data_IF_596240383148
#
_entry.id   IF_596240383148
#
_cell.length_a   1.000
_cell.length_b   1.000
_cell.length_c   1.000
_cell.angle_alpha   90.00
_cell.angle_beta   90.00
_cell.angle_gamma   90.00
#
_symmetry.space_group_name_H-M   'P 1'
#
loop_
_entity.id
_entity.type
_entity.pdbx_description
1 polymer ?
#
# COMPACT_ATOMS: atom_id res chain seq x y z
N UNK A 1 -23.32 13.88 -39.32
CA UNK A 1 -22.66 12.83 -39.77
C UNK A 1 -22.46 11.88 -38.52
N UNK A 2 -23.41 10.69 -38.42
CA UNK A 2 -23.85 9.74 -37.02
C UNK A 2 -22.18 9.16 -36.69
N UNK A 3 -21.83 9.52 -35.85
CA UNK A 3 -20.33 9.07 -35.15
C UNK A 3 -20.63 7.85 -34.52
N UNK A 4 -21.39 6.89 -34.69
CA UNK A 4 -22.12 5.51 -34.21
C UNK A 4 -21.52 4.40 -35.04
N UNK A 5 -20.15 4.18 -34.59
CA UNK A 5 -19.37 2.84 -35.52
C UNK A 5 -19.03 2.37 -34.65
N UNK A 6 -19.68 1.37 -34.09
CA UNK A 6 -19.55 0.27 -33.44
C UNK A 6 -18.51 -1.07 -34.06
N UNK A 7 -17.01 0.19 -33.99
CA UNK A 7 -15.66 -0.56 -34.12
C UNK A 7 -15.43 -1.84 -32.99
N UNK A 8 -16.07 -2.52 -33.19
CA UNK A 8 -15.50 -3.87 -32.95
C UNK A 8 -13.54 -4.12 -32.41
N UNK A 9 -13.25 -2.93 -31.76
CA UNK A 9 -11.96 -2.67 -31.36
C UNK A 9 -11.57 -4.19 -30.36
N UNK A 10 -10.81 -4.80 -30.82
CA UNK A 10 -10.31 -6.73 -30.42
C UNK A 10 -8.84 -6.54 -30.29
N UNK A 11 -8.55 -4.99 -30.32
CA UNK A 11 -6.89 -4.72 -29.41
C UNK A 11 -6.75 -3.63 -28.31
N UNK A 12 -6.12 -4.75 -27.30
CA UNK A 12 -6.11 -3.67 -26.16
C UNK A 12 -5.82 -2.06 -26.11
N UNK A 13 -4.79 -2.02 -27.15
CA UNK A 13 -4.06 -1.15 -27.07
C UNK A 13 -5.04 0.07 -28.01
N UNK A 14 -5.65 -0.23 -28.78
CA UNK A 14 -6.85 0.47 -29.60
C UNK A 14 -7.99 0.87 -28.32
N UNK A 15 -8.10 0.26 -27.17
CA UNK A 15 -9.10 -0.05 -26.44
C UNK A 15 -8.80 0.93 -25.28
N UNK A 16 -7.43 1.16 -25.35
CA UNK A 16 -7.13 1.98 -24.07
C UNK A 16 -6.85 3.36 -24.30
N UNK A 17 -6.64 3.38 -25.49
CA UNK A 17 -6.22 4.48 -26.35
C UNK A 17 -7.48 5.47 -26.40
N UNK A 18 -8.25 4.90 -27.17
CA UNK A 18 -9.87 5.31 -26.65
C UNK A 18 -10.47 5.58 -25.40
N UNK A 19 -10.39 4.65 -24.51
CA UNK A 19 -10.60 5.01 -23.29
C UNK A 19 -9.95 5.94 -22.58
N UNK A 20 -8.79 6.31 -22.83
CA UNK A 20 -7.70 7.24 -22.46
C UNK A 20 -8.36 8.66 -23.14
N UNK A 21 -8.98 9.04 -24.20
CA UNK A 21 -9.64 10.23 -24.85
C UNK A 21 -10.88 10.23 -23.95
N UNK A 22 -11.48 9.40 -24.03
CA UNK A 22 -12.66 9.87 -23.59
C UNK A 22 -12.31 10.07 -21.53
N UNK A 23 -11.11 9.74 -20.82
CA UNK A 23 -10.93 10.37 -19.71
C UNK A 23 -10.59 11.82 -19.64
N UNK A 24 -9.78 12.20 -20.85
CA UNK A 24 -8.99 13.62 -20.66
C UNK A 24 -9.48 14.64 -21.24
N UNK A 25 -10.39 13.99 -22.27
CA UNK A 25 -11.71 14.80 -23.36
C UNK A 25 -10.89 15.26 -24.44
N UNK A 26 -10.02 14.38 -24.85
CA UNK A 26 -9.05 14.91 -25.90
C UNK A 26 -9.36 14.51 -27.62
N UNK A 27 -9.82 15.38 -28.27
CA UNK A 27 -10.48 15.51 -29.37
C UNK A 27 -12.07 14.65 -28.97
N UNK A 28 -12.75 14.54 -28.12
CA UNK A 28 -13.89 14.11 -27.55
C UNK A 28 -14.61 14.44 -26.75
N UNK A 29 -15.49 14.38 -26.66
CA UNK A 29 -16.03 14.80 -25.08
C UNK A 29 -16.17 13.78 -23.97
N UNK A 30 -15.96 14.59 -22.98
CA UNK A 30 -15.25 13.58 -21.39
C UNK A 30 -16.73 12.72 -21.39
N UNK A 31 -16.27 11.52 -21.42
CA UNK A 31 -17.02 10.43 -20.66
C UNK A 31 -16.25 9.24 -20.04
N UNK A 32 -16.70 9.99 -18.46
CA UNK A 32 -15.56 8.80 -17.38
C UNK A 32 -16.06 7.52 -17.56
N UNK A 33 -17.45 7.62 -17.88
CA UNK A 33 -18.30 6.24 -17.70
C UNK A 33 -17.68 5.35 -18.87
N UNK A 34 -18.01 5.67 -20.61
CA UNK A 34 -17.48 5.11 -21.50
C UNK A 34 -15.88 5.12 -21.72
N UNK A 35 -15.31 6.22 -20.89
CA UNK A 35 -13.35 5.63 -20.53
C UNK A 35 -13.76 4.55 -19.71
N UNK A 36 -14.06 4.09 -18.72
CA UNK A 36 -13.82 3.14 -18.09
C UNK A 36 -14.56 2.18 -18.46
N UNK A 37 -15.66 1.57 -18.88
CA UNK A 37 -15.84 0.80 -20.22
C UNK A 37 -14.80 -0.02 -20.60
N UNK A 38 -14.07 0.89 -22.02
CA UNK A 38 -13.20 0.83 -22.96
C UNK A 38 -11.48 -0.12 -22.05
N UNK A 39 -11.50 0.61 -21.04
CA UNK A 39 -10.25 0.29 -20.12
C UNK A 39 -10.61 -0.68 -19.59
N UNK A 40 -11.83 -1.31 -19.06
CA UNK A 40 -11.63 -2.72 -18.35
C UNK A 40 -11.95 -3.58 -19.16
N UNK A 41 -12.45 -3.13 -20.68
CA UNK A 41 -11.86 -4.21 -21.81
C UNK A 41 -10.28 -4.09 -22.15
N UNK A 42 -9.72 -3.39 -22.12
CA UNK A 42 -8.53 -3.16 -22.69
C UNK A 42 -7.66 -3.96 -21.33
N UNK A 43 -7.81 -3.88 -20.35
CA UNK A 43 -7.23 -4.53 -19.26
C UNK A 43 -7.73 -5.98 -18.86
N UNK A 44 -8.95 -6.51 -19.34
CA UNK A 44 -9.00 -7.80 -19.47
C UNK A 44 -8.22 -8.51 -20.68
N UNK A 45 -7.96 -7.68 -21.56
CA UNK A 45 -7.26 -8.45 -22.68
C UNK A 45 -5.55 -7.93 -22.38
N UNK A 46 -5.33 -7.62 -21.18
CA UNK A 46 -4.05 -7.82 -20.89
C UNK A 46 -3.13 -6.77 -20.70
N UNK A 47 -3.90 -5.31 -21.15
CA UNK A 47 -3.23 -4.19 -21.00
C UNK A 47 -3.22 -3.67 -19.95
N UNK A 48 -1.64 -3.49 -19.53
CA UNK A 48 -1.17 -3.02 -18.45
C UNK A 48 -1.18 -1.92 -18.10
N UNK A 49 -1.18 -0.78 -19.14
CA UNK A 49 -1.38 0.52 -19.05
C UNK A 49 -2.75 0.97 -18.68
N UNK A 50 -4.09 0.56 -18.78
CA UNK A 50 -5.39 0.35 -18.53
C UNK A 50 -5.56 -0.51 -17.53
N UNK A 51 -4.81 -1.14 -16.70
CA UNK A 51 -4.95 -1.60 -15.36
C UNK A 51 -4.54 -1.00 -14.39
N UNK A 52 -3.67 -0.06 -14.67
CA UNK A 52 -2.86 0.82 -14.13
C UNK A 52 -3.89 2.23 -13.72
N UNK A 53 -4.40 2.73 -15.17
CA UNK A 53 -5.37 4.06 -15.53
C UNK A 53 -6.82 3.85 -14.74
N UNK A 54 -7.06 2.62 -14.45
CA UNK A 54 -8.27 2.02 -14.32
C UNK A 54 -8.50 1.76 -12.55
N UNK A 55 -7.22 1.74 -12.24
CA UNK A 55 -6.64 2.01 -10.53
C UNK A 55 -6.73 3.14 -9.63
N UNK A 56 -6.68 4.29 -11.11
CA UNK A 56 -6.25 5.49 -10.82
C UNK A 56 -7.90 5.94 -11.08
N UNK A 57 -8.71 5.79 -11.88
CA UNK A 57 -10.16 6.41 -11.50
C UNK A 57 -10.80 5.71 -11.06
N UNK A 58 -10.09 4.97 -9.97
CA UNK A 58 -11.26 4.37 -8.74
C UNK A 58 -11.17 5.64 -8.25
N UNK A 59 -12.97 5.97 -8.22
CA UNK A 59 -13.56 7.18 -8.10
C UNK A 59 -13.31 7.32 -6.16
N UNK A 60 -12.72 8.10 -5.71
CA UNK A 60 -12.56 8.36 -4.53
C UNK A 60 -14.23 8.35 -3.77
N UNK A 61 -14.27 7.18 -3.06
CA UNK A 61 -15.68 7.60 -2.71
C UNK A 61 -16.01 8.85 -2.13
N UNK A 62 -17.72 8.95 -2.88
CA UNK A 62 -18.36 10.59 -2.14
C UNK A 62 -17.71 10.56 -0.73
N UNK A 63 -17.33 11.69 -0.03
CA UNK A 63 -17.41 11.59 1.38
C UNK A 63 -18.26 10.94 2.46
N UNK A 64 -18.85 10.83 1.79
CA UNK A 64 -20.36 10.18 2.66
C UNK A 64 -20.85 8.95 2.07
N UNK A 65 -20.28 7.86 1.19
CA UNK A 65 -20.61 6.95 0.89
C UNK A 65 -20.52 5.83 1.95
N UNK A 66 -20.75 4.69 2.01
CA UNK A 66 -20.29 3.86 2.65
C UNK A 66 -18.94 3.46 3.24
N UNK A 67 -18.50 3.33 1.42
CA UNK A 67 -17.10 3.01 0.98
C UNK A 67 -16.06 3.60 1.55
N UNK A 68 -16.38 4.85 1.75
CA UNK A 68 -15.56 6.15 2.28
C UNK A 68 -15.63 5.94 3.55
N UNK A 69 -16.60 6.08 4.42
CA UNK A 69 -17.06 5.52 5.76
C UNK A 69 -15.97 4.34 6.13
N UNK A 70 -16.10 3.31 5.86
CA UNK A 70 -15.68 2.11 6.19
C UNK A 70 -14.20 2.28 5.90
N UNK A 71 -14.13 2.69 4.64
CA UNK A 71 -12.36 3.25 5.02
C UNK A 71 -12.01 4.08 5.87
N UNK A 72 -12.03 5.36 6.09
CA UNK A 72 -12.04 6.17 7.51
C UNK A 72 -12.31 5.49 8.78
N UNK A 73 -13.12 4.36 9.02
CA UNK A 73 -13.08 4.00 10.32
C UNK A 73 -12.13 2.67 10.22
N UNK A 74 -11.53 2.29 9.29
CA UNK A 74 -10.36 1.23 8.96
C UNK A 74 -9.32 2.16 9.42
N UNK A 75 -8.90 3.28 8.80
CA UNK A 75 -7.63 4.07 8.81
C UNK A 75 -7.60 4.89 9.43
N UNK A 76 -8.64 4.73 10.59
CA UNK A 76 -8.34 6.08 11.73
C UNK A 76 -8.41 5.44 12.98
N UNK A 77 -8.68 3.99 13.01
CA UNK A 77 -8.54 3.16 14.05
C UNK A 77 -10.15 2.73 14.42
N UNK A 78 -10.80 2.99 14.02
CA UNK A 78 -12.53 2.67 14.62
C UNK A 78 -12.57 1.21 14.17
N UNK A 79 -13.25 0.89 15.09
CA UNK A 79 -13.68 -0.72 15.01
C UNK A 79 -14.67 -0.85 13.26
N UNK A 80 -14.30 -1.89 12.47
CA UNK A 80 -14.90 -1.87 10.78
C UNK A 80 -15.10 -3.20 10.83
N UNK A 81 -15.56 -3.90 9.50
CA UNK A 81 -15.43 -5.30 9.14
C UNK A 81 -14.75 -5.58 8.41
N UNK A 82 -13.83 -6.29 8.50
CA UNK A 82 -12.96 -6.93 7.65
C UNK A 82 -13.04 -7.55 6.55
N UNK A 83 -14.23 -7.81 6.42
CA UNK A 83 -14.90 -8.82 5.43
C UNK A 83 -15.73 -8.06 4.71
N UNK A 84 -15.92 -6.47 4.67
CA UNK A 84 -16.78 -5.77 4.26
C UNK A 84 -16.38 -6.00 2.56
N UNK A 85 -16.98 -5.98 1.01
CA UNK A 85 -16.51 -6.20 -0.16
C UNK A 85 -15.40 -4.90 -0.76
N UNK A 86 -15.98 -3.77 -0.51
CA UNK A 86 -14.80 -2.89 -0.73
C UNK A 86 -13.48 -2.87 -0.57
N UNK A 87 -12.99 -3.06 1.34
CA UNK A 87 -11.76 -3.49 1.10
C UNK A 87 -11.27 -4.70 1.02
N UNK A 88 -12.25 -5.73 0.74
CA UNK A 88 -11.77 -6.89 -0.14
C UNK A 88 -11.36 -6.84 -1.56
N UNK A 89 -12.00 -6.03 -2.02
CA UNK A 89 -11.58 -5.51 -3.65
C UNK A 89 -9.94 -4.61 -3.61
N UNK A 90 -10.20 -3.96 -2.56
CA UNK A 90 -9.13 -3.20 -2.56
C UNK A 90 -7.64 -4.14 -2.01
N UNK A 91 -7.96 -4.83 -1.24
CA UNK A 91 -6.49 -5.29 -0.50
C UNK A 91 -6.21 -6.74 -1.84
N UNK A 92 -6.77 -7.18 -2.96
CA UNK A 92 -7.00 -7.94 -3.82
C UNK A 92 -5.81 -7.46 -4.74
N UNK A 93 -6.75 -5.81 -5.32
CA UNK A 93 -5.98 -5.26 -6.36
C UNK A 93 -4.47 -4.68 -5.75
N UNK A 94 -4.28 -4.56 -4.68
CA UNK A 94 -2.61 -4.28 -3.82
C UNK A 94 -1.89 -5.67 -4.06
N UNK A 95 -2.57 -6.90 -3.80
CA UNK A 95 -1.95 -8.71 -3.81
C UNK A 95 -1.72 -8.44 -5.26
N UNK A 96 -2.12 -8.10 -6.30
CA UNK A 96 -1.63 -8.31 -7.68
C UNK A 96 -0.92 -7.47 -8.27
N UNK A 97 -0.71 -6.28 -7.84
CA UNK A 97 0.00 -5.55 -7.97
C UNK A 97 1.43 -5.64 -6.99
N UNK A 98 1.86 -6.18 -6.03
CA UNK A 98 2.63 -6.60 -5.04
C UNK A 98 3.28 -8.27 -6.12
N UNK A 99 2.63 -9.23 -6.40
CA UNK A 99 2.31 -10.39 -6.85
C UNK A 99 3.89 -9.64 -8.55
N UNK A 100 3.27 -9.01 -9.09
CA UNK A 100 3.72 -7.92 -10.44
C UNK A 100 5.27 -7.75 -9.90
N UNK A 101 5.21 -7.08 -8.91
CA UNK A 101 6.46 -6.49 -8.23
C UNK A 101 7.09 -7.62 -7.61
N UNK A 102 7.23 -8.38 -7.55
CA UNK A 102 7.71 -9.42 -6.84
C UNK A 102 8.15 -10.44 -7.63
N UNK A 103 7.99 -10.42 -9.17
CA UNK A 103 8.49 -11.27 -10.08
C UNK A 103 9.18 -10.40 -10.89
N UNK A 104 9.36 -9.02 -11.15
CA UNK A 104 10.12 -8.44 -11.94
C UNK A 104 11.73 -8.64 -11.60
N UNK A 105 12.33 -8.46 -12.36
CA UNK A 105 13.67 -9.01 -12.54
C UNK A 105 14.99 -8.05 -11.45
N UNK A 106 16.09 -7.93 -10.58
CA UNK A 106 16.20 -7.15 -9.63
C UNK A 106 17.11 -5.95 -10.59
N UNK A 107 17.29 -6.00 -11.20
CA UNK A 107 18.15 -5.28 -12.24
C UNK A 107 17.14 -3.83 -13.04
N UNK A 108 15.82 -4.55 -13.11
CA UNK A 108 14.53 -3.48 -13.60
C UNK A 108 14.22 -2.48 -12.56
N UNK A 109 14.89 -1.68 -12.28
CA UNK A 109 15.22 -0.70 -11.62
C UNK A 109 14.40 0.17 -11.62
N UNK A 110 14.23 0.88 -12.58
CA UNK A 110 13.03 1.98 -13.43
C UNK A 110 11.34 1.43 -13.14
N UNK A 111 11.37 0.28 -14.10
CA UNK A 111 10.10 -0.54 -13.60
C UNK A 111 9.72 -0.79 -12.08
N UNK A 112 10.73 -1.56 -11.11
CA UNK A 112 10.00 -1.10 -9.98
C UNK A 112 10.07 0.39 -9.01
N UNK A 113 11.00 1.06 -9.50
CA UNK A 113 10.08 2.33 -8.73
C UNK A 113 9.06 2.93 -9.05
N UNK A 114 8.84 2.35 -10.77
CA UNK A 114 7.34 3.14 -10.95
C UNK A 114 6.31 2.19 -10.22
N UNK A 115 6.19 0.87 -9.86
CA UNK A 115 5.17 -0.03 -9.24
C UNK A 115 5.21 0.64 -7.93
N UNK A 116 6.44 0.63 -7.22
CA UNK A 116 6.43 1.01 -5.75
C UNK A 116 5.59 2.35 -5.95
N UNK A 117 6.13 3.53 -6.40
CA UNK A 117 5.05 4.78 -6.46
C UNK A 117 3.78 4.87 -6.55
N UNK A 118 3.37 4.24 -7.44
CA UNK A 118 1.74 3.65 -7.71
C UNK A 118 1.58 2.55 -6.69
N UNK A 119 2.32 2.09 -5.80
CA UNK A 119 1.62 1.32 -4.63
C UNK A 119 1.80 1.88 -3.11
N UNK A 120 2.64 2.60 -2.85
CA UNK A 120 2.73 3.17 -1.73
C UNK A 120 1.79 4.93 -1.67
N UNK A 121 1.41 4.93 -0.95
CA UNK A 121 0.39 5.93 -0.68
C UNK A 121 1.22 6.96 -0.42
N UNK A 122 2.95 7.62 -0.08
CA UNK A 122 3.96 8.29 -0.32
C UNK A 122 5.08 7.65 -0.49
N UNK A 123 6.03 7.81 -1.83
CA UNK A 123 7.96 7.28 -1.56
C UNK A 123 8.29 8.53 -2.58
N UNK A 124 9.36 8.76 -2.25
CA UNK A 124 10.48 9.37 -3.30
C UNK A 124 11.34 8.82 -3.94
N UNK A 125 11.87 9.31 -4.94
CA UNK A 125 12.48 8.54 -6.24
C UNK A 125 13.93 7.53 -5.51
N UNK A 126 14.50 7.97 -4.58
CA UNK A 126 15.30 6.90 -3.82
C UNK A 126 14.52 6.12 -2.79
N UNK A 127 13.53 5.56 -2.74
CA UNK A 127 12.89 4.68 -1.70
C UNK A 127 13.36 3.27 -2.53
N UNK A 128 13.89 2.79 -2.28
CA UNK A 128 14.33 0.82 -2.73
C UNK A 128 14.03 0.50 -1.13
N UNK A 129 13.32 -1.28 -1.98
CA UNK A 129 12.69 -1.99 -1.37
C UNK A 129 13.44 -3.59 -1.97
N UNK A 130 13.89 -4.31 -1.21
CA UNK A 130 14.47 -6.18 -2.02
C UNK A 130 13.02 -6.31 -1.91
N UNK A 131 13.09 -7.17 -3.04
CA UNK A 131 11.86 -8.56 -3.37
C UNK A 131 12.39 -9.51 -2.40
N UNK A 132 11.20 -10.08 -1.97
CA UNK A 132 9.95 -10.01 -2.13
C UNK A 132 9.41 -8.76 -1.01
N UNK A 133 8.68 -8.04 -1.29
CA UNK A 133 7.69 -7.31 -0.38
C UNK A 133 6.53 -7.22 -0.20
N UNK A 134 5.71 -7.31 0.81
CA UNK A 134 4.08 -7.47 1.18
C UNK A 134 3.87 -6.14 1.82
N UNK A 135 2.31 -5.98 1.61
CA UNK A 135 1.72 -5.36 2.51
C UNK A 135 0.12 -5.64 2.15
N UNK A 136 -0.74 -4.61 2.47
CA UNK A 136 -2.12 -4.98 2.52
C UNK A 136 -2.71 -4.09 1.81
N UNK A 137 -2.68 -2.86 1.88
CA UNK A 137 -3.51 -1.66 0.58
C UNK A 137 -2.32 -0.66 0.29
N UNK A 138 -0.80 -0.78 0.93
CA UNK A 138 0.04 -0.01 0.42
C UNK A 138 -0.22 1.36 0.65
N UNK A 139 -1.03 1.82 0.33
CA UNK A 139 -1.97 3.13 -0.40
C UNK A 139 -1.46 4.06 1.72
N UNK A 140 -1.42 3.17 2.44
CA UNK A 140 -1.87 3.60 3.62
C UNK A 140 0.11 3.88 4.08
N UNK A 141 0.92 3.43 3.31
CA UNK A 141 2.29 3.23 3.50
C UNK A 141 3.30 4.84 3.43
N UNK A 142 3.86 5.64 4.01
CA UNK A 142 4.29 6.56 3.77
C UNK A 142 6.06 6.44 4.18
N UNK A 143 6.85 6.76 2.82
CA UNK A 143 8.21 6.28 2.95
C UNK A 143 8.76 8.14 2.60
N UNK A 144 9.93 8.22 3.69
CA UNK A 144 10.59 9.75 3.57
C UNK A 144 11.98 9.36 2.28
N UNK A 145 12.93 10.02 2.07
CA UNK A 145 13.99 10.10 1.46
C UNK A 145 15.36 9.05 1.91
N UNK A 146 15.48 8.44 0.70
CA UNK A 146 16.82 7.59 0.90
C UNK A 146 16.03 6.12 2.11
N UNK A 147 14.72 5.83 1.76
CA UNK A 147 14.28 4.72 2.62
C UNK A 147 14.98 3.42 1.91
N UNK A 148 15.68 2.76 2.52
CA UNK A 148 15.91 1.39 2.54
C UNK A 148 15.27 0.16 3.18
N UNK A 149 14.66 -0.52 2.17
CA UNK A 149 14.47 -1.99 2.82
C UNK A 149 14.78 -3.26 2.31
N UNK A 150 15.23 -3.98 3.29
CA UNK A 150 15.68 -5.70 3.01
C UNK A 150 14.90 -6.40 2.36
N UNK A 151 14.96 -7.73 1.77
CA UNK A 151 13.98 -8.68 2.16
C UNK A 151 13.45 -8.85 2.90
N UNK A 152 11.86 -9.48 1.80
CA UNK A 152 10.69 -9.75 3.23
C UNK A 152 10.41 -8.91 3.91
N UNK A 153 10.32 -7.35 3.86
CA UNK A 153 9.85 -6.84 4.56
C UNK A 153 8.32 -6.65 3.97
N UNK A 154 7.46 -6.80 5.15
CA UNK A 154 6.38 -7.08 5.42
C UNK A 154 5.27 -5.83 6.30
N UNK A 155 4.47 -6.01 5.28
CA UNK A 155 3.54 -3.98 6.66
C UNK A 155 2.17 -4.49 6.46
N UNK A 156 1.35 -5.03 7.50
CA UNK A 156 -0.05 -4.84 7.39
C UNK A 156 -0.31 -3.71 7.31
N UNK A 157 -0.60 -2.89 6.72
CA UNK A 157 -1.07 -0.96 6.75
C UNK A 157 -3.06 -0.85 6.46
N UNK A 158 -3.42 -1.29 7.38
CA UNK A 158 -4.55 -0.98 8.25
C UNK A 158 -4.73 0.25 8.61
N UNK A 159 -3.86 0.67 9.13
CA UNK A 159 -4.02 1.96 9.68
C UNK A 159 -2.51 2.66 9.30
N UNK A 160 -2.23 4.03 9.53
CA UNK A 160 -1.36 4.44 8.75
C UNK A 160 0.13 4.30 9.02
N UNK A 161 1.00 3.73 8.11
CA UNK A 161 2.83 3.36 8.85
C UNK A 161 3.14 4.68 7.63
N UNK A 162 4.04 5.67 9.02
CA UNK A 162 5.20 6.46 8.24
C UNK A 162 6.31 6.48 9.04
N UNK A 163 7.21 6.33 7.82
CA UNK A 163 8.51 6.11 8.20
C UNK A 163 9.11 7.37 7.84
N UNK A 164 10.40 8.28 8.09
CA UNK A 164 11.08 9.48 7.90
C UNK A 164 12.26 8.93 6.71
N UNK A 165 13.02 9.99 7.05
CA UNK A 165 13.95 9.89 5.85
C UNK A 165 15.08 9.59 6.50
N UNK A 166 16.18 8.84 5.75
CA UNK A 166 16.83 8.31 5.95
C UNK A 166 17.08 6.47 6.60
N UNK A 167 16.13 5.78 6.55
CA UNK A 167 15.54 4.70 7.58
C UNK A 167 16.11 3.52 6.57
N UNK A 168 17.06 2.39 7.17
CA UNK A 168 17.51 1.39 7.00
C UNK A 168 16.58 0.16 7.20
N UNK A 169 15.76 -0.60 6.71
CA UNK A 169 15.44 -1.96 7.18
C UNK A 169 16.17 -3.19 7.15
N UNK A 170 16.22 -4.12 7.86
CA UNK A 170 16.63 -5.22 7.78
C UNK A 170 15.77 -5.82 7.05
N UNK A 171 16.58 -7.58 6.93
CA UNK A 171 15.41 -8.47 5.96
C UNK A 171 14.63 -9.05 7.25
N UNK A 172 13.20 -9.92 6.41
CA UNK A 172 12.32 -9.88 7.22
C UNK A 172 11.78 -9.38 8.29
N UNK A 173 12.20 -7.80 8.45
CA UNK A 173 11.60 -6.89 9.22
C UNK A 173 9.87 -6.78 8.92
N UNK A 174 9.24 -6.92 10.55
CA UNK A 174 7.51 -6.89 9.54
C UNK A 174 6.70 -5.58 10.85
N UNK A 175 6.10 -4.97 10.58
CA UNK A 175 5.17 -3.78 10.96
C UNK A 175 3.92 -4.24 10.83
N UNK A 176 3.19 -4.11 11.81
CA UNK A 176 1.69 -4.72 11.95
C UNK A 176 1.03 -3.43 12.98
N UNK A 177 -0.40 -2.92 12.01
CA UNK A 177 -1.41 -2.20 12.73
C UNK A 177 -2.38 -2.80 13.28
N UNK A 178 -3.03 -3.77 12.00
CA UNK A 178 -4.52 -4.66 12.46
C UNK A 178 -4.37 -4.90 13.99
N UNK A 179 -5.29 -4.76 14.36
CA UNK A 179 -5.41 -5.55 16.22
C UNK A 179 -7.20 -6.34 15.86
N UNK A 180 -7.18 -7.43 16.61
CA UNK A 180 -7.97 -8.03 17.02
C UNK A 180 -8.42 -8.13 18.32
N UNK A 181 -9.60 -8.61 18.61
CA UNK A 181 -10.21 -8.71 20.30
C UNK A 181 -9.30 -10.03 20.62
N UNK A 182 -8.90 -10.11 21.65
CA UNK A 182 -8.74 -11.59 22.59
C UNK A 182 -9.76 -12.36 23.10
N UNK A 183 -11.10 -11.72 23.19
CA UNK A 183 -12.66 -12.58 22.66
C UNK A 183 -12.25 -13.47 21.92
N UNK A 184 -12.30 -14.54 21.58
CA UNK A 184 -12.38 -15.53 20.53
C UNK A 184 -14.11 -15.20 20.00
N UNK A 185 -15.34 -14.97 20.78
CA UNK A 185 -16.79 -14.64 20.32
C UNK A 185 -16.48 -13.27 19.37
N UNK A 186 -15.90 -12.34 20.18
CA UNK A 186 -15.75 -10.67 19.53
C UNK A 186 -14.49 -10.90 18.42
N UNK A 187 -13.86 -11.59 18.34
CA UNK A 187 -12.68 -12.15 17.21
C UNK A 187 -13.61 -12.90 15.85
N UNK A 188 -14.60 -13.95 16.38
CA UNK A 188 -15.07 -14.16 15.19
C UNK A 188 -16.19 -13.76 14.65
N UNK A 189 -16.47 -12.22 15.09
CA UNK A 189 -17.94 -11.62 14.37
C UNK A 189 -16.79 -10.91 13.31
N UNK A 190 -15.42 -10.87 12.76
CA UNK A 190 -14.74 -10.21 12.01
C UNK A 190 -14.63 -9.03 11.83
N UNK A 191 -15.03 -8.44 13.13
CA UNK A 191 -14.74 -7.24 13.68
C UNK A 191 -13.27 -6.93 13.92
N UNK A 192 -12.56 -5.61 13.63
CA UNK A 192 -11.19 -5.48 14.30
C UNK A 192 -11.01 -3.89 14.16
N UNK A 193 -9.74 -3.61 14.48
CA UNK A 193 -9.53 -2.04 14.73
C UNK A 193 -8.23 -1.97 14.51
N UNK A 194 -7.49 -1.16 14.01
CA UNK A 194 -6.10 -0.44 13.75
C UNK A 194 -5.51 0.64 14.46
N UNK A 195 -4.18 0.02 14.73
CA UNK A 195 -3.53 1.43 15.52
C UNK A 195 -2.25 1.60 14.19
N UNK A 196 -2.28 3.17 13.93
CA UNK A 196 -1.08 3.70 13.09
C UNK A 196 0.95 3.55 13.90
N UNK A 197 1.76 3.14 12.92
CA UNK A 197 2.65 2.99 13.38
C UNK A 197 4.21 3.86 12.66
N UNK A 198 4.53 4.91 13.66
CA UNK A 198 5.40 6.27 13.05
C UNK A 198 6.70 5.73 14.14
N UNK A 199 7.61 6.03 12.50
CA UNK A 199 9.29 5.52 12.64
C UNK A 199 9.79 7.08 12.15
N UNK A 200 10.85 7.79 13.21
CA UNK A 200 11.22 9.10 12.80
C UNK A 200 12.62 9.00 11.92
N UNK A 201 13.48 10.00 11.61
CA UNK A 201 14.30 10.22 10.51
C UNK A 201 15.32 9.01 11.19
N UNK A 202 16.61 8.99 10.56
CA UNK A 202 17.88 8.07 10.89
C UNK A 202 17.67 6.80 11.58
N UNK A 203 16.58 5.89 11.03
CA UNK A 203 16.23 4.93 12.18
C UNK A 203 16.98 3.53 11.36
N UNK A 204 17.55 2.84 12.29
CA UNK A 204 18.23 1.29 11.73
C UNK A 204 17.09 0.87 12.41
N UNK A 205 16.64 -0.39 11.71
CA UNK A 205 16.15 -1.54 12.27
C UNK A 205 16.82 -3.24 11.59
N UNK A 206 16.88 -3.52 12.87
CA UNK A 206 17.25 -4.82 12.47
C UNK A 206 16.68 -6.08 11.54
N UNK A 207 17.55 -7.29 11.02
CA UNK A 207 17.19 -8.24 10.93
C UNK A 207 15.85 -8.48 11.32
N UNK A 208 14.63 -9.57 10.81
CA UNK A 208 13.67 -10.35 11.77
C UNK A 208 13.13 -9.51 13.20
N UNK A 209 13.33 -8.37 12.97
CA UNK A 209 12.52 -7.46 13.67
C UNK A 209 10.82 -7.51 13.63
N UNK A 210 10.32 -7.51 14.65
CA UNK A 210 8.37 -7.27 14.52
C UNK A 210 8.09 -6.16 15.28
N UNK A 211 7.45 -4.96 14.70
CA UNK A 211 6.50 -3.79 15.36
C UNK A 211 5.20 -4.10 15.35
N UNK A 212 5.08 -3.62 16.88
CA UNK A 212 3.60 -3.93 16.94
C UNK A 212 2.71 -3.18 16.61
N UNK A 213 0.95 -2.72 16.39
CA UNK A 213 0.34 -1.85 16.61
C UNK A 213 0.28 -0.77 17.52
N UNK A 214 0.03 0.71 16.65
CA UNK A 214 0.45 1.52 17.71
C UNK A 214 1.66 2.36 18.16
N UNK A 215 2.94 1.68 17.65
CA UNK A 215 4.09 1.97 18.55
C UNK A 215 4.57 3.11 17.80
N UNK A 216 5.38 4.27 18.55
CA UNK A 216 6.21 5.07 17.60
C UNK A 216 7.88 4.92 18.10
N UNK A 217 8.52 5.28 17.00
CA UNK A 217 9.97 4.94 17.13
C UNK A 217 10.67 6.53 16.88
N UNK A 218 11.37 6.68 17.47
CA UNK A 218 11.78 8.44 17.46
C UNK A 218 13.00 7.81 16.57
N UNK A 219 13.45 9.44 16.41
CA UNK A 219 14.73 9.29 15.50
C UNK A 219 16.19 8.97 16.07
N UNK A 220 16.80 8.75 15.29
CA UNK A 220 18.31 8.26 15.09
C UNK A 220 18.34 6.73 16.28
N UNK A 221 17.33 6.25 15.85
CA UNK A 221 17.29 5.14 16.67
C UNK A 221 17.60 3.56 15.97
N UNK A 222 18.30 2.75 16.93
CA UNK A 222 18.51 1.90 16.26
C UNK A 222 18.01 0.47 17.16
N UNK A 223 17.13 -0.47 16.71
CA UNK A 223 16.70 -1.40 17.08
C UNK A 223 17.56 -2.70 16.72
N UNK A 224 17.94 -3.11 17.33
CA UNK A 224 19.14 -4.86 17.12
C UNK A 224 17.99 -6.49 16.59
N UNK A 225 18.64 -7.12 16.24
CA UNK A 225 18.09 -8.27 15.37
C UNK A 225 17.19 -8.53 16.38
N UNK A 226 16.02 -9.56 15.33
CA UNK A 226 15.16 -10.18 16.35
C UNK A 226 14.28 -10.06 17.95
N UNK A 227 14.08 -8.30 17.66
CA UNK A 227 13.69 -7.80 18.90
C UNK A 227 12.14 -7.77 18.51
N UNK A 228 11.14 -7.46 19.48
CA UNK A 228 9.54 -7.55 19.43
C UNK A 228 9.04 -6.19 20.34
N UNK A 229 9.03 -4.92 19.26
CA UNK A 229 8.54 -3.71 19.73
C UNK A 229 7.15 -3.86 19.91
N UNK A 230 6.84 -3.33 21.37
CA UNK A 230 5.69 -3.68 21.84
C UNK A 230 5.33 -2.13 22.40
N UNK A 231 6.39 -0.92 22.76
CA UNK A 231 6.28 0.02 23.38
C UNK A 231 7.03 1.26 22.48
N UNK A 232 6.89 2.46 22.53
CA UNK A 232 7.29 3.80 21.96
C UNK A 232 8.96 3.38 22.23
N UNK A 233 10.15 3.85 21.61
CA UNK A 233 11.08 3.92 21.82
C UNK A 233 11.44 5.18 21.41
N UNK A 234 11.96 6.30 22.42
CA UNK A 234 12.64 7.32 22.67
C UNK A 234 13.52 7.50 21.67
N UNK A 235 13.65 8.97 21.07
CA UNK A 235 15.10 9.55 20.09
C UNK A 235 16.29 9.13 20.50
N UNK A 236 17.28 8.74 19.83
CA UNK A 236 18.85 8.17 20.35
C UNK A 236 19.16 7.46 20.91
N UNK A 237 18.14 6.23 21.08
CA UNK A 237 18.10 5.23 22.21
C UNK A 237 18.43 4.30 20.90
N UNK A 238 19.10 3.06 21.72
CA UNK A 238 19.82 1.53 21.23
C UNK A 238 18.73 0.42 21.96
N UNK A 239 17.80 -0.25 21.42
CA UNK A 239 16.67 -1.06 21.51
C UNK A 239 16.87 -2.49 21.62
N UNK A 240 16.68 -3.38 22.42
CA UNK A 240 16.94 -4.76 21.76
C UNK A 240 15.89 -5.78 22.60
N UNK A 241 15.45 -7.12 21.94
CA UNK A 241 14.81 -7.83 22.73
C UNK A 241 13.73 -7.91 22.12
N UNK A 242 13.82 -9.69 23.07
CA UNK A 242 11.65 -9.66 22.99
C UNK A 242 11.04 -10.06 24.66
N UNK A 243 10.52 -8.83 25.17
CA UNK A 243 9.94 -7.68 24.57
C UNK A 243 10.92 -6.42 24.56
N UNK A 244 11.20 -5.76 23.39
CA UNK A 244 12.11 -4.95 23.30
C UNK A 244 12.45 -3.48 24.06
N UNK A 245 13.56 -3.47 24.81
CA UNK A 245 13.73 -2.60 25.79
C UNK A 245 15.17 -1.71 25.12
N UNK A 246 14.82 -0.61 25.68
CA UNK A 246 16.48 0.67 25.56
C UNK A 246 17.32 -0.06 26.47
N UNK A 247 18.81 -0.18 25.85
CA UNK A 247 19.51 -0.43 26.86
C UNK A 247 20.62 0.83 26.42
N UNK A 248 20.63 1.36 25.87
CA UNK A 248 21.65 2.96 25.27
C UNK A 248 20.97 4.10 25.05
#
# INVERSE_FOLDING_TARGET
MDCNNDYIYSDAEALFSVGKRFLEGDCLEKDPVKARDLLSRAASLGHRKAQELLLSMEETPSEDSPEARIWDDMVSGREYDATHPYLLERLNATKDRIWEYNKLRPSMLKERNELLRGLLGKSDGDTFINQPFYCDYGSNIRVGRRFFANFNFTVLDEAPVTVGDDCFIGPNVSIYTACHSTDPIERNSRREWAKPVTIGDNVWIGGSVTILPGVTIGSNVTIGAGSVVVKDIPDGCVAVGNPCRVVK
#
